data_IF_216612031639
#
_entry.id   IF_216612031639
#
_cell.length_a   1.000
_cell.length_b   1.000
_cell.length_c   1.000
_cell.angle_alpha   90.00
_cell.angle_beta   90.00
_cell.angle_gamma   90.00
#
_symmetry.space_group_name_H-M   'P 1'
#
loop_
_entity.id
_entity.type
_entity.pdbx_description
1 polymer ?
#
# COMPACT_ATOMS: atom_id res chain seq x y z
N UNK A 1 5.50 -25.65 2.59
CA UNK A 1 5.40 -24.83 3.56
C UNK A 1 6.57 -23.80 3.51
N UNK A 2 6.01 -22.41 3.36
CA UNK A 2 6.72 -21.18 2.89
C UNK A 2 6.65 -20.51 4.17
N UNK A 3 7.82 -19.90 4.16
CA UNK A 3 8.67 -18.77 5.26
C UNK A 3 7.84 -17.32 4.58
N UNK A 4 7.52 -16.70 5.85
CA UNK A 4 7.37 -15.31 5.39
C UNK A 4 7.90 -14.70 4.30
N UNK A 5 9.29 -14.99 4.65
CA UNK A 5 10.20 -14.17 3.29
C UNK A 5 10.18 -14.90 2.10
N UNK A 6 9.85 -16.29 1.79
CA UNK A 6 9.42 -16.62 0.32
C UNK A 6 8.79 -16.27 0.05
N UNK A 7 7.12 -16.49 0.88
CA UNK A 7 6.03 -15.01 0.32
C UNK A 7 6.46 -13.61 -0.13
N UNK A 8 7.29 -13.30 0.53
CA UNK A 8 7.91 -11.82 0.11
C UNK A 8 8.37 -11.80 -1.36
N UNK A 9 9.49 -12.88 -1.07
CA UNK A 9 9.98 -12.96 -2.92
C UNK A 9 8.84 -13.10 -4.05
N UNK A 10 7.99 -13.90 -3.55
CA UNK A 10 6.72 -14.19 -4.60
C UNK A 10 5.93 -13.11 -4.98
N UNK A 11 5.65 -12.15 -4.09
CA UNK A 11 4.96 -11.08 -4.28
C UNK A 11 5.69 -9.72 -4.46
N UNK A 12 6.62 -9.27 -4.12
CA UNK A 12 7.75 -8.15 -4.26
C UNK A 12 7.65 -7.29 -5.52
N UNK A 13 7.19 -8.14 -6.49
CA UNK A 13 7.23 -7.59 -7.84
C UNK A 13 5.77 -7.88 -8.99
N UNK A 14 4.84 -8.11 -7.73
CA UNK A 14 3.53 -7.85 -8.06
C UNK A 14 2.82 -6.36 -8.52
N UNK A 15 3.15 -5.49 -7.53
CA UNK A 15 2.84 -3.85 -8.01
C UNK A 15 4.16 -3.02 -7.45
N UNK A 16 4.83 -2.31 -9.22
CA UNK A 16 5.11 -1.53 -9.46
C UNK A 16 5.47 0.11 -9.13
N UNK A 17 6.65 0.83 -9.55
CA UNK A 17 6.60 2.00 -9.93
C UNK A 17 6.61 2.27 -11.39
N UNK A 18 5.74 3.77 -11.64
CA UNK A 18 5.92 4.07 -13.29
C UNK A 18 7.06 5.12 -13.14
N UNK A 19 7.73 4.86 -13.86
CA UNK A 19 8.63 6.21 -14.41
C UNK A 19 8.09 8.05 -14.42
N UNK A 20 8.46 8.16 -14.12
CA UNK A 20 8.24 9.68 -14.35
C UNK A 20 8.37 9.97 -15.44
N UNK A 21 7.23 10.60 -16.55
CA UNK A 21 7.46 11.10 -18.12
C UNK A 21 8.80 12.07 -17.95
N UNK A 22 8.89 12.80 -17.03
CA UNK A 22 9.73 13.77 -17.18
C UNK A 22 11.28 13.02 -16.97
N UNK A 23 11.99 13.50 -18.42
CA UNK A 23 13.20 13.01 -18.98
C UNK A 23 14.57 13.54 -17.94
N UNK A 24 14.37 14.48 -17.14
CA UNK A 24 15.15 14.71 -15.77
C UNK A 24 15.01 13.57 -14.73
N UNK A 25 14.05 13.02 -14.55
CA UNK A 25 14.18 11.85 -13.70
C UNK A 25 14.96 10.44 -14.13
N UNK A 26 16.36 10.29 -14.67
CA UNK A 26 16.74 9.34 -15.11
C UNK A 26 16.93 7.90 -14.02
N UNK A 27 16.38 8.93 -12.39
CA UNK A 27 16.79 7.92 -11.09
C UNK A 27 15.66 6.43 -11.52
N UNK A 28 15.21 5.80 -11.88
CA UNK A 28 14.49 5.03 -11.35
C UNK A 28 15.06 3.17 -12.09
N UNK A 29 15.44 2.14 -11.82
CA UNK A 29 15.84 0.77 -12.48
C UNK A 29 14.53 0.17 -13.02
N UNK A 30 15.54 -1.01 -13.63
CA UNK A 30 14.04 -1.49 -14.71
C UNK A 30 13.47 -2.04 -13.08
N UNK A 31 13.83 -2.69 -11.65
CA UNK A 31 13.47 -3.39 -11.16
C UNK A 31 12.47 -2.95 -10.36
N UNK A 32 12.84 -1.60 -9.72
CA UNK A 32 11.85 -0.72 -8.90
C UNK A 32 10.20 -0.36 -10.51
N UNK A 33 10.54 -0.82 -11.56
CA UNK A 33 9.20 -0.68 -12.85
C UNK A 33 8.95 -1.72 -12.79
N UNK A 34 9.17 -2.84 -11.98
CA UNK A 34 8.47 -4.08 -12.82
C UNK A 34 7.15 -4.32 -12.07
N UNK A 35 6.17 -4.45 -12.70
CA UNK A 35 4.88 -5.11 -11.88
C UNK A 35 4.55 -6.07 -12.90
N UNK A 36 4.21 -7.01 -11.97
CA UNK A 36 3.51 -8.52 -12.87
C UNK A 36 1.72 -8.45 -12.72
N UNK A 37 1.06 -7.80 -12.05
CA UNK A 37 -0.26 -7.68 -11.70
C UNK A 37 -0.78 -6.39 -13.26
N UNK A 38 0.55 -6.08 -13.30
CA UNK A 38 -0.11 -4.70 -14.06
C UNK A 38 -0.51 -3.49 -13.41
N UNK A 39 -0.67 -3.56 -11.82
CA UNK A 39 -0.72 -2.10 -11.22
C UNK A 39 0.33 -1.83 -10.92
N UNK A 40 0.11 -0.35 -10.28
CA UNK A 40 0.98 0.91 -10.87
C UNK A 40 0.69 1.88 -9.02
N UNK A 41 1.74 1.70 -8.40
CA UNK A 41 1.52 2.58 -6.92
C UNK A 41 0.61 3.86 -7.16
N UNK A 42 1.65 4.53 -8.21
CA UNK A 42 0.80 5.93 -8.80
C UNK A 42 -0.64 6.45 -9.26
N UNK A 43 -1.07 4.85 -9.78
CA UNK A 43 -2.67 4.86 -10.27
C UNK A 43 -3.47 4.59 -8.91
N UNK A 44 -2.86 4.80 -7.55
CA UNK A 44 -4.03 4.25 -6.49
C UNK A 44 -4.34 5.81 -5.82
N UNK A 45 -3.38 6.54 -5.73
CA UNK A 45 -3.69 8.01 -5.51
C UNK A 45 -2.50 9.15 -6.02
N UNK A 46 -3.02 10.35 -6.15
CA UNK A 46 -2.35 11.52 -7.10
C UNK A 46 -0.81 11.78 -5.90
N UNK A 47 -1.18 11.42 -4.28
CA UNK A 47 -0.21 11.61 -2.96
C UNK A 47 1.04 10.87 -3.80
N UNK A 48 0.57 9.56 -4.25
CA UNK A 48 1.93 8.55 -4.42
C UNK A 48 2.80 8.86 -5.83
N UNK A 49 3.52 9.38 -5.40
CA UNK A 49 4.20 10.25 -6.59
C UNK A 49 5.89 10.02 -6.22
N UNK A 50 6.24 9.87 -7.00
CA UNK A 50 7.97 9.42 -6.90
C UNK A 50 8.54 10.56 -6.76
N UNK A 51 8.40 11.80 -7.13
CA UNK A 51 9.26 13.18 -6.45
C UNK A 51 8.46 13.82 -5.16
N UNK A 52 7.33 13.26 -4.50
CA UNK A 52 6.66 13.08 -3.31
C UNK A 52 7.72 12.54 -2.16
N UNK A 53 7.67 10.69 -2.90
CA UNK A 53 8.34 10.24 -1.67
C UNK A 53 9.79 10.37 -1.61
N UNK A 54 10.70 11.14 -2.86
CA UNK A 54 12.21 11.66 -3.00
C UNK A 54 12.23 12.48 -1.93
N UNK A 55 11.21 13.79 -2.18
CA UNK A 55 11.61 14.79 -1.38
C UNK A 55 11.05 14.79 0.23
N UNK A 56 10.12 14.01 0.63
CA UNK A 56 9.55 13.39 1.72
C UNK A 56 10.49 12.57 2.79
N UNK A 57 11.57 11.53 2.18
CA UNK A 57 12.08 10.89 2.43
C UNK A 57 13.49 11.35 3.73
N UNK A 58 14.02 10.28 4.50
CA UNK A 58 14.25 11.22 5.61
C UNK A 58 16.52 11.32 5.30
N UNK A 59 16.61 10.82 4.02
CA UNK A 59 17.97 11.20 3.68
C UNK A 59 18.45 12.90 3.46
N UNK A 60 18.82 13.41 3.59
CA UNK A 60 19.47 14.58 2.65
C UNK A 60 20.02 14.73 1.70
N UNK A 61 20.31 15.57 0.54
CA UNK A 61 20.68 15.11 -0.78
C UNK A 61 20.81 13.60 -1.47
N UNK A 62 19.97 13.06 -1.46
CA UNK A 62 19.67 11.74 -1.37
C UNK A 62 20.19 11.68 -3.29
N UNK A 63 21.14 10.93 -3.43
CA UNK A 63 21.65 10.46 -5.13
C UNK A 63 20.45 9.27 -5.46
N UNK A 64 20.90 9.61 -7.08
CA UNK A 64 19.75 8.10 -7.78
C UNK A 64 19.93 6.53 -6.88
N UNK A 65 21.11 6.29 -6.88
CA UNK A 65 21.37 5.19 -6.67
C UNK A 65 20.66 4.64 -4.98
N UNK A 66 20.81 5.70 -4.08
CA UNK A 66 20.32 5.80 -2.98
C UNK A 66 18.86 5.63 -3.04
N UNK A 67 18.37 6.31 -3.58
CA UNK A 67 17.03 6.63 -4.03
C UNK A 67 16.31 5.18 -4.77
N UNK A 68 16.66 4.82 -5.20
CA UNK A 68 16.35 3.23 -5.88
C UNK A 68 16.11 2.10 -5.03
N UNK A 69 17.43 2.23 -3.81
CA UNK A 69 17.38 1.57 -2.85
C UNK A 69 16.81 1.67 -1.90
N UNK A 70 16.46 2.69 -1.60
CA UNK A 70 14.69 3.20 -0.75
C UNK A 70 13.81 2.36 -1.47
N UNK A 71 13.39 2.79 -2.54
CA UNK A 71 12.27 2.22 -3.15
C UNK A 71 12.05 1.16 -3.43
N UNK A 72 13.62 0.00 -3.76
CA UNK A 72 13.44 -1.15 -3.15
C UNK A 72 12.73 -1.57 -1.55
N UNK A 73 13.53 -1.02 -0.99
CA UNK A 73 13.18 -1.34 0.54
C UNK A 73 12.37 -0.86 0.86
N UNK A 74 11.14 0.56 0.30
CA UNK A 74 9.99 0.55 0.43
C UNK A 74 8.80 -0.47 -0.09
N UNK A 75 9.24 -0.92 -1.23
CA UNK A 75 8.34 -2.04 -1.97
C UNK A 75 8.17 -3.54 -1.15
N UNK A 76 9.43 -3.74 -0.34
CA UNK A 76 9.69 -5.11 0.11
C UNK A 76 8.95 -5.16 1.36
N UNK A 77 8.89 -3.49 2.30
CA UNK A 77 9.12 -3.53 3.64
C UNK A 77 6.74 -3.28 3.19
N UNK A 78 6.63 -2.62 2.07
CA UNK A 78 5.21 -2.56 2.07
C UNK A 78 4.19 -3.91 1.89
N UNK A 79 5.10 -4.61 1.48
CA UNK A 79 4.37 -6.36 0.80
C UNK A 79 4.67 -6.90 2.41
N UNK A 80 6.10 -7.30 3.25
CA UNK A 80 5.87 -7.44 4.44
C UNK A 80 5.03 -7.52 5.42
N UNK A 81 4.58 -5.84 5.55
CA UNK A 81 3.15 -5.40 6.19
C UNK A 81 1.94 -6.14 6.14
N UNK A 82 1.87 -6.40 4.48
CA UNK A 82 0.46 -6.53 4.12
C UNK A 82 0.19 -8.40 4.76
N UNK A 83 1.72 -8.89 4.57
CA UNK A 83 2.27 -10.40 5.02
C UNK A 83 1.56 -10.56 6.40
N UNK A 84 2.47 -9.05 7.24
CA UNK A 84 2.42 -9.72 8.75
C UNK A 84 0.77 -9.16 9.26
N UNK A 85 -0.32 -8.08 8.66
CA UNK A 85 -1.48 -7.94 8.81
C UNK A 85 -2.57 -9.05 8.84
N UNK A 86 -1.91 -9.80 7.59
CA UNK A 86 -2.79 -11.15 7.21
C UNK A 86 -2.44 -12.31 8.09
N UNK A 87 -1.33 -12.66 8.17
CA UNK A 87 -0.98 -13.96 8.77
C UNK A 87 -0.15 -14.10 10.04
N UNK A 88 -0.34 -12.43 10.57
CA UNK A 88 -0.21 -12.26 12.41
C UNK A 88 0.70 -13.00 12.70
N UNK A 89 1.94 -13.45 12.66
CA UNK A 89 3.08 -14.70 12.98
C UNK A 89 3.19 -15.78 12.68
N UNK A 90 2.38 -16.56 11.34
CA UNK A 90 2.42 -17.44 11.41
C UNK A 90 3.85 -17.59 10.94
N UNK A 91 4.29 -19.06 11.03
CA UNK A 91 5.46 -19.40 10.60
C UNK A 91 5.40 -20.38 9.08
N UNK A 92 4.14 -20.97 9.08
CA UNK A 92 3.94 -21.71 8.07
C UNK A 92 2.96 -21.76 7.00
N UNK A 93 3.18 -20.65 5.83
CA UNK A 93 2.30 -20.43 4.95
C UNK A 93 1.59 -21.54 3.55
N UNK A 94 0.50 -21.69 2.88
CA UNK A 94 0.89 -21.86 1.88
C UNK A 94 0.72 -21.73 0.70
N UNK A 95 1.99 -21.78 0.36
CA UNK A 95 1.88 -20.96 -0.97
C UNK A 95 1.24 -21.33 -2.44
N UNK A 96 0.35 -22.03 -2.19
CA UNK A 96 -0.70 -22.95 -3.42
C UNK A 96 -1.52 -21.66 -3.53
N UNK A 97 -2.06 -21.78 -2.18
CA UNK A 97 -2.94 -21.20 -1.81
C UNK A 97 -2.92 -19.87 -2.10
N UNK A 98 -1.93 -19.14 -1.58
CA UNK A 98 -1.63 -17.50 -2.17
C UNK A 98 -1.57 -17.31 -3.63
N UNK A 99 -0.46 -18.25 -4.87
CA UNK A 99 -1.11 -18.49 -6.13
C UNK A 99 -2.05 -18.20 -6.34
N UNK A 100 -3.22 -19.19 -5.96
CA UNK A 100 -4.63 -19.54 -6.29
C UNK A 100 -5.07 -18.01 -6.16
N UNK A 101 -5.36 -17.28 -4.96
CA UNK A 101 -5.50 -15.91 -4.74
C UNK A 101 -5.00 -14.83 -4.40
N UNK A 102 -3.62 -14.28 -5.34
CA UNK A 102 -2.44 -13.82 -5.80
C UNK A 102 -2.96 -12.06 -5.71
N UNK A 103 -4.43 -12.20 -6.91
CA UNK A 103 -5.32 -10.71 -7.00
C UNK A 103 -5.60 -10.54 -6.00
N UNK A 104 -5.72 -10.64 -4.89
CA UNK A 104 -6.41 -10.15 -3.43
C UNK A 104 -5.28 -9.67 -2.58
N UNK A 105 -4.01 -9.99 -3.00
CA UNK A 105 -2.64 -9.71 -2.14
C UNK A 105 -2.22 -8.68 -2.96
N UNK A 106 -2.31 -8.44 -4.67
CA UNK A 106 -2.15 -7.57 -5.53
C UNK A 106 -2.72 -6.39 -4.91
N UNK A 107 -4.28 -6.26 -4.65
CA UNK A 107 -4.82 -4.97 -4.30
C UNK A 107 -4.68 -5.03 -2.91
N UNK A 108 -4.16 -5.53 -2.08
CA UNK A 108 -3.82 -5.51 -0.60
C UNK A 108 -2.51 -4.62 -0.68
N UNK A 109 -1.36 -4.58 -1.46
CA UNK A 109 -0.46 -4.21 -1.63
C UNK A 109 -0.26 -3.05 -2.11
N UNK A 110 -1.39 -2.51 -3.31
CA UNK A 110 -1.42 -1.50 -3.82
C UNK A 110 -2.50 -0.28 -2.73
N UNK A 111 -3.39 -0.98 -1.99
CA UNK A 111 -3.75 -0.34 -1.10
C UNK A 111 -2.84 -0.09 0.23
N UNK A 112 -1.68 -0.61 0.35
CA UNK A 112 -1.04 -0.65 1.56
C UNK A 112 -0.49 0.62 1.29
N UNK A 113 0.69 0.77 -0.08
CA UNK A 113 1.18 1.67 -0.35
C UNK A 113 0.75 3.40 -0.52
N UNK A 114 -0.77 3.51 -0.80
CA UNK A 114 -1.21 4.64 -0.12
C UNK A 114 -0.76 4.88 1.12
N UNK A 115 -1.29 4.26 1.89
CA UNK A 115 -0.86 4.48 3.26
C UNK A 115 0.50 4.49 3.94
N UNK A 116 1.38 3.68 3.22
CA UNK A 116 2.29 3.89 3.94
C UNK A 116 3.12 5.01 3.28
N UNK A 117 3.04 5.90 2.04
CA UNK A 117 3.16 7.21 1.20
C UNK A 117 2.36 8.17 2.56
N UNK A 118 1.44 7.92 3.00
CA UNK A 118 0.96 8.89 3.72
C UNK A 118 1.69 8.81 4.91
N UNK A 119 2.38 7.92 5.59
CA UNK A 119 3.07 7.58 6.72
C UNK A 119 4.16 8.40 6.29
N UNK A 120 5.04 8.73 5.42
CA UNK A 120 6.10 8.92 5.13
C UNK A 120 6.10 10.89 4.95
N UNK A 121 5.06 10.91 4.10
CA UNK A 121 4.68 12.39 3.87
C UNK A 121 4.22 13.28 5.22
N UNK A 122 3.40 12.71 6.34
CA UNK A 122 3.09 13.34 7.59
C UNK A 122 3.88 13.29 8.76
N UNK A 123 4.86 12.63 8.51
CA UNK A 123 5.97 12.31 9.51
C UNK A 123 6.76 13.49 8.87
N UNK A 124 7.70 13.98 7.90
CA UNK A 124 8.23 14.42 7.51
C UNK A 124 8.78 15.65 7.72
N UNK A 125 9.32 16.03 8.33
CA UNK A 125 10.08 17.24 8.79
C UNK A 125 10.07 18.43 7.00
N UNK A 126 10.71 17.81 6.54
CA UNK A 126 10.91 18.40 4.77
C UNK A 126 9.68 18.90 4.51
N UNK A 127 8.55 18.21 4.27
CA UNK A 127 7.28 18.62 4.04
C UNK A 127 6.90 20.52 4.65
N UNK A 128 7.70 21.05 5.52
CA UNK A 128 7.40 22.08 5.65
C UNK A 128 8.36 23.32 4.99
N UNK A 129 9.76 22.65 4.39
CA UNK A 129 10.49 23.17 3.43
C UNK A 129 9.86 23.43 1.75
N UNK A 130 9.05 22.52 1.98
CA UNK A 130 8.42 22.26 0.00
C UNK A 130 7.60 23.32 0.32
N UNK A 131 7.34 24.51 -1.04
CA UNK A 131 6.34 25.33 -1.20
C UNK A 131 5.27 24.09 -1.87
N UNK A 132 5.76 22.97 -2.57
CA UNK A 132 4.04 23.24 -3.59
C UNK A 132 3.16 21.88 -2.74
N UNK A 133 3.82 21.55 -1.51
CA UNK A 133 2.70 20.93 0.04
C UNK A 133 2.04 21.87 0.56
N UNK A 134 0.67 22.14 0.53
CA UNK A 134 -0.13 22.69 0.77
C UNK A 134 -0.43 22.22 2.15
N UNK A 135 -1.12 22.80 2.74
CA UNK A 135 -2.05 22.40 4.39
C UNK A 135 -3.22 21.78 3.55
N UNK A 136 -3.55 22.63 2.32
CA UNK A 136 -4.64 22.20 1.65
C UNK A 136 -4.87 20.70 0.96
N UNK A 137 -3.68 20.34 0.52
CA UNK A 137 -3.19 19.03 -0.06
C UNK A 137 -3.20 18.45 1.17
N UNK A 138 -2.26 18.43 2.23
CA UNK A 138 -2.45 17.65 3.59
C UNK A 138 -3.31 17.18 3.87
N UNK A 139 -4.58 18.14 4.31
CA UNK A 139 -5.84 18.24 4.89
C UNK A 139 -6.88 17.23 3.60
N UNK A 140 -6.90 17.68 2.84
CA UNK A 140 -7.41 16.31 1.40
C UNK A 140 -6.75 15.22 2.01
N UNK A 141 -5.70 15.31 1.76
CA UNK A 141 -4.82 13.50 1.94
C UNK A 141 -5.49 12.74 3.41
N UNK A 142 -5.37 13.72 4.46
CA UNK A 142 -5.78 12.91 5.77
C UNK A 142 -6.69 12.58 5.89
N UNK A 143 -8.55 13.39 4.62
CA UNK A 143 -9.47 13.17 4.28
C UNK A 143 -9.32 12.02 3.50
N UNK A 144 -8.68 11.68 2.66
CA UNK A 144 -8.52 10.52 1.45
C UNK A 144 -8.71 8.98 1.92
N UNK A 145 -7.32 9.64 3.31
CA UNK A 145 -6.58 8.20 3.91
C UNK A 145 -7.86 7.72 4.89
N UNK A 146 -8.78 8.59 5.79
CA UNK A 146 -9.63 8.59 6.85
C UNK A 146 -10.77 7.86 6.61
N UNK A 147 -11.25 8.70 5.38
CA UNK A 147 -12.79 8.81 4.74
C UNK A 147 -13.77 9.80 5.74
N UNK A 148 -14.68 9.81 4.62
CA UNK A 148 -15.96 10.82 5.55
C UNK A 148 -16.78 9.96 6.08
N UNK A 149 -17.37 9.99 7.28
CA UNK A 149 -18.65 9.02 7.84
C UNK A 149 -18.47 7.93 7.66
N UNK A 150 -17.02 7.12 7.30
CA UNK A 150 -16.68 5.57 6.92
C UNK A 150 -16.71 4.95 8.22
N UNK A 151 -15.92 3.72 8.60
CA UNK A 151 -16.06 3.13 10.12
C UNK A 151 -14.66 3.26 10.51
N UNK A 152 -14.53 3.84 11.94
CA UNK A 152 -13.60 4.06 12.61
C UNK A 152 -12.50 5.56 12.00
N UNK A 153 -13.82 6.35 11.29
CA UNK A 153 -13.67 8.33 10.83
C UNK A 153 -14.39 8.28 11.91
N UNK A 154 -14.06 10.11 11.96
CA UNK A 154 -14.85 10.78 12.35
C UNK A 154 -16.04 11.26 11.60
N UNK A 155 -17.11 11.33 12.23
CA UNK A 155 -18.46 11.62 11.37
C UNK A 155 -19.05 12.92 11.27
N UNK A 156 -18.97 13.58 10.70
CA UNK A 156 -19.61 14.66 10.32
C UNK A 156 -21.18 14.19 9.31
N UNK A 157 -22.42 14.55 9.46
CA UNK A 157 -23.35 14.57 9.35
C UNK A 157 -23.33 15.61 7.73
N UNK A 158 -22.53 16.49 7.68
CA UNK A 158 -22.53 17.65 6.43
C UNK A 158 -21.86 16.68 5.21
N UNK A 159 -20.92 16.04 5.85
CA UNK A 159 -20.21 15.40 4.84
C UNK A 159 -21.05 14.39 3.89
N UNK A 160 -20.56 14.15 2.30
CA UNK A 160 -21.24 12.54 1.96
C UNK A 160 -20.31 11.18 2.83
N UNK A 161 -20.77 10.48 2.68
CA UNK A 161 -20.11 9.05 2.41
C UNK A 161 -18.89 8.81 2.03
N UNK A 162 -17.60 9.06 2.07
CA UNK A 162 -16.58 8.69 1.51
C UNK A 162 -15.39 7.06 2.02
N UNK A 163 -15.57 6.38 1.55
CA UNK A 163 -14.70 5.43 2.53
C UNK A 163 -12.95 5.38 2.08
N UNK A 164 -12.49 5.73 3.47
CA UNK A 164 -11.40 5.71 3.29
C UNK A 164 -10.31 4.86 2.98
N UNK A 165 -9.02 5.04 2.09
CA UNK A 165 -8.24 4.53 1.57
C UNK A 165 -7.70 3.04 3.23
N UNK A 166 -7.44 3.47 4.79
CA UNK A 166 -7.49 2.86 5.48
C UNK A 166 -8.87 1.30 5.42
N UNK A 167 -9.86 2.11 5.84
CA UNK A 167 -10.90 0.97 5.74
C UNK A 167 -10.77 -0.09 4.36
N UNK A 168 -10.75 0.41 3.65
CA UNK A 168 -10.47 -0.04 1.65
C UNK A 168 -9.25 -1.28 2.59
N UNK A 169 -8.10 -0.96 2.74
CA UNK A 169 -7.17 -1.39 3.12
C UNK A 169 -7.43 -2.98 3.65
N UNK A 170 -8.20 -2.57 4.92
CA UNK A 170 -8.72 -3.08 6.15
C UNK A 170 -9.54 -4.81 5.99
N UNK A 171 -10.26 -3.94 4.62
CA UNK A 171 -11.80 -5.05 4.01
C UNK A 171 -10.90 -5.53 3.20
N UNK A 172 -9.77 -5.76 2.76
CA UNK A 172 -8.58 -6.55 1.68
C UNK A 172 -8.24 -7.72 2.62
N UNK A 173 -7.19 -7.02 3.90
CA UNK A 173 -6.99 -7.95 4.21
C UNK A 173 -7.69 -8.81 5.31
N UNK A 174 -9.01 -8.29 5.77
CA UNK A 174 -9.90 -9.65 6.34
C UNK A 174 -10.58 -10.21 5.35
N UNK A 175 -11.04 -9.78 3.82
CA UNK A 175 -11.06 -10.99 3.15
C UNK A 175 -10.05 -12.01 2.57
N UNK A 176 -8.71 -11.18 2.46
CA UNK A 176 -7.56 -12.26 2.67
C UNK A 176 -7.74 -13.37 3.82
N UNK A 177 -8.16 -12.70 4.84
CA UNK A 177 -7.85 -14.00 6.07
C UNK A 177 -9.11 -14.82 6.15
N UNK A 178 -9.70 -14.32 5.79
CA UNK A 178 -11.21 -15.15 5.25
C UNK A 178 -10.89 -16.65 4.26
N UNK A 179 -10.32 -16.13 3.42
CA UNK A 179 -9.54 -17.24 2.47
C UNK A 179 -9.07 -18.20 2.78
N UNK A 180 -7.89 -17.36 3.91
CA UNK A 180 -6.75 -18.50 4.63
C UNK A 180 -7.35 -19.18 5.70
N UNK A 181 -8.65 -18.34 7.04
CA UNK A 181 -9.65 -19.53 7.48
C UNK A 181 -10.56 -20.10 7.35
N UNK A 182 -10.23 -21.63 7.13
CA UNK A 182 -11.35 -22.64 6.58
C UNK A 182 -12.39 -22.34 7.22
N UNK A 183 -12.90 -21.88 8.38
CA UNK A 183 -14.19 -21.94 9.23
C UNK A 183 -14.84 -20.93 9.47
N UNK A 184 -14.45 -19.10 8.83
CA UNK A 184 -14.87 -18.18 8.60
C UNK A 184 -16.08 -18.47 7.51
N UNK A 185 -15.64 -19.00 6.19
CA UNK A 185 -16.38 -19.18 5.39
C UNK A 185 -17.65 -20.11 5.15
N UNK A 186 -17.82 -21.44 5.90
CA UNK A 186 -18.72 -21.55 6.40
C UNK A 186 -19.61 -21.61 7.07
N UNK A 187 -19.26 -20.45 7.93
CA UNK A 187 -20.36 -19.20 8.43
C UNK A 187 -20.91 -18.24 8.07
N UNK A 188 -20.27 -18.03 6.70
CA UNK A 188 -21.45 -16.86 5.71
C UNK A 188 -21.99 -17.64 4.76
N UNK A 189 -21.88 -19.09 4.34
CA UNK A 189 -23.00 -19.74 3.93
C UNK A 189 -24.00 -19.91 4.25
N UNK A 190 -23.45 -20.29 6.00
CA UNK A 190 -24.73 -20.41 6.76
C UNK A 190 -25.74 -19.42 7.12
N UNK A 191 -25.49 -18.28 6.97
CA UNK A 191 -26.38 -17.00 7.22
C UNK A 191 -26.83 -16.55 5.93
N UNK A 192 -26.24 -16.66 4.69
CA UNK A 192 -27.29 -16.64 3.28
C UNK A 192 -27.80 -17.56 2.98
N UNK A 193 -27.91 -18.68 3.74
CA UNK A 193 -29.37 -19.39 3.56
C UNK A 193 -30.27 -19.67 4.26
N UNK A 194 -30.24 -19.14 5.19
CA UNK A 194 -31.25 -18.90 6.54
C UNK A 194 -32.21 -17.78 6.67
#
# INVERSE_FOLDING_TARGET
MATLNDIKILLKNRVGFRKPIDETFEAMNADNTQTESGLVYQDAHSMVSILYIRDTQPIEDIDDTMFNQYLTILRESNVLEVLNDVFQGESEIDEIKILGNIAAFDKAIYLRMVLKVGEIILSSKRINEISYFTDKMISQWRLDLNGSNDEGSYKNPNFPFHSGYTSRYRREVKYIKTLFNNNEAESLEAVTLG
#
